data_IF_065954126878
#
_entry.id   IF_065954126878
#
_cell.length_a   1.000
_cell.length_b   1.000
_cell.length_c   1.000
_cell.angle_alpha   90.00
_cell.angle_beta   90.00
_cell.angle_gamma   90.00
#
_symmetry.space_group_name_H-M   'P 1'
#
loop_
_entity.id
_entity.type
_entity.pdbx_description
1 polymer ?
#
# COMPACT_ATOMS: atom_id res chain seq x y z
N UNK A 1 -18.52 -9.26 15.42
CA UNK A 1 -18.10 -8.90 14.15
C UNK A 1 -18.49 -10.33 13.85
N UNK A 2 -18.87 -10.22 12.70
CA UNK A 2 -19.27 -10.89 11.65
C UNK A 2 -17.88 -11.73 10.99
N UNK A 3 -17.62 -13.34 11.84
CA UNK A 3 -16.50 -13.97 11.59
C UNK A 3 -16.47 -14.31 9.81
N UNK A 4 -15.29 -14.07 9.18
CA UNK A 4 -15.35 -14.20 7.88
C UNK A 4 -15.13 -15.72 7.73
N UNK A 5 -16.47 -16.49 7.15
CA UNK A 5 -16.34 -18.26 7.56
C UNK A 5 -15.75 -18.43 5.84
N UNK A 6 -15.53 -17.74 4.63
CA UNK A 6 -15.60 -18.27 3.33
C UNK A 6 -13.74 -18.15 2.93
N UNK A 7 -13.63 -19.04 2.94
CA UNK A 7 -11.69 -19.21 2.98
C UNK A 7 -11.18 -18.80 2.03
N UNK A 8 -11.78 -18.12 0.93
CA UNK A 8 -11.38 -17.25 -0.42
C UNK A 8 -11.67 -15.90 0.36
N UNK A 9 -12.23 -15.76 1.03
CA UNK A 9 -12.23 -13.88 1.92
C UNK A 9 -11.08 -14.29 3.06
N UNK A 10 -11.07 -15.07 3.32
CA UNK A 10 -10.15 -15.45 4.34
C UNK A 10 -8.60 -15.47 3.66
N UNK A 11 -8.54 -15.72 2.87
CA UNK A 11 -7.07 -15.34 1.97
C UNK A 11 -7.10 -14.08 1.22
N UNK A 12 -8.03 -13.34 0.75
CA UNK A 12 -7.35 -12.07 0.24
C UNK A 12 -7.57 -11.57 1.14
N UNK A 13 -7.83 -11.58 2.32
CA UNK A 13 -7.59 -10.55 3.76
C UNK A 13 -6.71 -10.59 3.87
N UNK A 14 -5.98 -12.08 3.98
CA UNK A 14 -4.67 -12.27 4.66
C UNK A 14 -3.68 -11.64 3.48
N UNK A 15 -3.65 -11.72 2.31
CA UNK A 15 -3.16 -11.32 1.44
C UNK A 15 -2.65 -9.95 1.31
N UNK A 16 -4.39 -9.23 1.67
CA UNK A 16 -4.20 -7.73 1.72
C UNK A 16 -3.29 -7.41 2.99
N UNK A 17 -3.54 -7.99 4.12
CA UNK A 17 -2.53 -7.86 5.12
C UNK A 17 -0.97 -7.86 5.13
N UNK A 18 -0.67 -8.84 4.70
CA UNK A 18 0.76 -9.39 3.87
C UNK A 18 1.17 -8.35 3.22
N UNK A 19 0.33 -7.39 2.03
CA UNK A 19 0.71 -6.62 0.91
C UNK A 19 0.88 -5.33 2.10
N UNK A 20 0.11 -4.70 2.86
CA UNK A 20 -0.09 -3.68 3.70
C UNK A 20 1.92 -3.67 4.63
N UNK A 21 1.56 -5.05 4.99
CA UNK A 21 2.53 -4.57 6.30
C UNK A 21 3.81 -4.45 5.16
N UNK A 22 4.48 -5.17 3.95
CA UNK A 22 5.13 -4.91 3.03
C UNK A 22 5.07 -3.30 2.85
N UNK A 23 4.40 -2.62 2.33
CA UNK A 23 4.36 -1.47 1.92
C UNK A 23 4.82 -0.34 3.33
N UNK A 24 4.47 -0.40 4.41
CA UNK A 24 4.59 -0.50 5.89
C UNK A 24 5.91 0.00 6.22
N UNK A 25 6.61 -1.49 5.86
CA UNK A 25 8.14 -1.69 6.16
C UNK A 25 8.98 -0.51 4.88
N UNK A 26 8.66 -0.75 3.72
CA UNK A 26 9.30 -0.24 2.61
C UNK A 26 9.44 1.37 2.66
N UNK A 27 7.22 1.83 3.06
CA UNK A 27 7.88 3.32 3.42
C UNK A 27 8.22 3.86 4.48
N UNK A 28 8.51 3.49 5.45
CA UNK A 28 9.57 3.65 7.01
C UNK A 28 11.11 3.57 6.25
N UNK A 29 11.45 2.49 5.60
CA UNK A 29 12.89 2.59 5.03
C UNK A 29 13.23 3.60 3.86
N UNK A 30 12.34 3.73 2.93
CA UNK A 30 12.25 4.55 1.78
C UNK A 30 11.91 6.20 2.26
N UNK A 31 11.19 6.36 3.67
CA UNK A 31 11.68 7.65 4.16
C UNK A 31 12.87 8.74 4.95
N UNK A 32 12.95 7.46 5.82
CA UNK A 32 14.59 7.29 6.68
C UNK A 32 16.00 7.51 5.44
N UNK A 33 15.84 7.12 4.38
CA UNK A 33 16.69 6.85 3.78
C UNK A 33 17.46 7.78 2.32
N UNK A 34 15.57 7.83 2.11
CA UNK A 34 15.94 8.92 0.44
C UNK A 34 15.15 9.89 1.09
N UNK A 35 13.52 10.14 1.08
CA UNK A 35 12.73 11.20 1.23
C UNK A 35 13.40 11.90 2.17
N UNK A 36 13.80 11.49 3.48
CA UNK A 36 13.55 12.55 4.63
C UNK A 36 12.54 13.01 5.44
N UNK A 37 11.36 12.49 4.77
CA UNK A 37 9.72 12.71 5.65
C UNK A 37 9.70 11.75 6.37
N UNK A 38 8.79 12.06 7.52
CA UNK A 38 8.89 11.32 8.87
C UNK A 38 8.74 9.99 9.02
N UNK A 39 9.55 8.83 8.80
CA UNK A 39 9.65 7.63 8.84
C UNK A 39 8.08 6.79 9.61
N UNK A 40 8.18 7.26 11.01
CA UNK A 40 6.65 6.66 11.78
C UNK A 40 5.68 6.91 10.91
N UNK A 41 5.14 8.39 10.36
CA UNK A 41 4.10 8.80 9.50
C UNK A 41 3.86 7.97 7.97
N UNK A 42 5.13 7.71 7.63
CA UNK A 42 4.73 7.15 6.13
C UNK A 42 4.87 5.47 6.68
N UNK A 43 4.96 4.84 7.76
CA UNK A 43 5.00 3.48 8.24
C UNK A 43 3.55 3.35 8.26
N UNK A 44 3.03 4.44 9.16
CA UNK A 44 1.58 4.36 10.03
C UNK A 44 0.84 4.94 8.09
N UNK A 45 0.98 5.54 7.16
CA UNK A 45 0.46 5.98 6.11
C UNK A 45 0.54 4.05 5.17
N UNK A 46 1.64 3.69 4.94
CA UNK A 46 1.34 2.53 4.40
C UNK A 46 1.05 1.40 5.11
N UNK A 47 0.63 1.55 6.66
CA UNK A 47 -0.43 0.34 7.39
C UNK A 47 -2.14 1.08 7.16
N UNK A 48 -2.45 1.60 7.10
CA UNK A 48 -3.27 2.53 6.71
C UNK A 48 -3.89 2.47 4.81
N UNK A 49 -3.60 2.82 3.92
CA UNK A 49 -3.29 2.97 2.70
C UNK A 49 -4.64 2.23 2.07
N UNK A 50 -4.72 1.14 2.44
CA UNK A 50 -5.37 0.64 2.10
C UNK A 50 -6.72 -0.28 2.83
N UNK A 51 -6.92 0.65 4.03
CA UNK A 51 -8.22 0.32 4.94
C UNK A 51 -9.24 -0.14 4.39
N UNK A 52 -9.62 1.17 3.50
CA UNK A 52 -11.18 0.60 1.83
C UNK A 52 -11.20 -0.86 2.17
N UNK A 53 -10.57 -1.47 1.74
CA UNK A 53 -10.10 -2.66 1.17
C UNK A 53 -10.58 -3.59 2.26
N UNK A 54 -10.05 -3.59 3.52
CA UNK A 54 -10.51 -4.09 4.63
C UNK A 54 -12.02 -3.93 4.88
N UNK A 55 -11.93 -3.22 5.13
CA UNK A 55 -13.62 -2.53 4.81
C UNK A 55 -14.98 -3.46 3.76
N UNK A 56 -14.37 -3.20 3.26
CA UNK A 56 -15.04 -3.96 1.65
C UNK A 56 -14.92 -5.87 1.53
N UNK A 57 -13.80 -6.15 2.16
CA UNK A 57 -13.45 -7.84 2.76
C UNK A 57 -14.57 -7.77 3.80
N UNK A 58 -14.56 -7.43 4.87
CA UNK A 58 -15.60 -7.43 6.21
C UNK A 58 -16.67 -7.55 5.81
N UNK A 59 -17.72 -6.86 4.78
CA UNK A 59 -18.81 -6.57 4.44
C UNK A 59 -18.89 -7.28 3.03
N UNK A 60 -18.13 -7.83 3.19
CA UNK A 60 -18.54 -9.26 1.64
C UNK A 60 -19.75 -9.88 2.19
N UNK A 61 -19.19 -10.76 3.21
CA UNK A 61 -20.86 -11.83 3.76
C UNK A 61 -22.08 -11.19 3.47
N UNK A 62 -22.24 -9.76 4.14
CA UNK A 62 -23.36 -9.04 4.07
C UNK A 62 -23.82 -8.30 2.72
N UNK A 63 -22.92 -8.28 2.14
CA UNK A 63 -23.29 -8.28 0.27
C UNK A 63 -22.85 -9.42 -0.51
N UNK A 64 -23.80 -10.53 -0.99
CA UNK A 64 -23.29 -11.42 -1.95
C UNK A 64 -23.13 -10.68 -3.32
N UNK A 65 -22.04 -10.74 -3.89
CA UNK A 65 -22.10 -10.28 -5.11
C UNK A 65 -20.88 -8.92 -5.34
N UNK A 66 -20.85 -8.28 -3.84
CA UNK A 66 -20.09 -7.60 -4.05
C UNK A 66 -18.33 -7.18 -4.19
N UNK A 67 -17.78 -8.69 -4.55
CA UNK A 67 -16.66 -9.28 -5.12
C UNK A 67 -16.26 -9.68 -6.70
N UNK A 68 -17.84 -9.79 -7.26
CA UNK A 68 -19.00 -10.58 -8.65
C UNK A 68 -18.21 -10.03 -9.53
N UNK A 69 -17.78 -8.63 -9.51
CA UNK A 69 -17.35 -7.27 -10.04
C UNK A 69 -16.55 -7.05 -11.03
N UNK A 70 -16.05 -6.78 -11.67
CA UNK A 70 -14.36 -6.96 -12.52
C UNK A 70 -13.46 -6.49 -11.74
N UNK A 71 -12.32 -6.48 -11.50
CA UNK A 71 -11.23 -5.58 -10.27
C UNK A 71 -11.41 -4.24 -10.97
N UNK A 72 -11.34 -3.88 -11.90
CA UNK A 72 -11.41 -2.35 -12.25
C UNK A 72 -12.71 -1.24 -11.36
N UNK A 73 -13.27 -2.60 -11.84
CA UNK A 73 -14.90 -1.39 -10.80
C UNK A 73 -14.69 -1.37 -9.28
N UNK A 74 -13.72 -1.89 -8.70
CA UNK A 74 -13.35 -1.31 -7.45
C UNK A 74 -12.51 0.09 -7.92
N UNK A 75 -11.41 -0.04 -8.62
CA UNK A 75 -10.47 0.68 -8.48
C UNK A 75 -10.94 2.36 -9.35
N UNK A 76 -12.50 2.29 -10.36
CA UNK A 76 -13.01 3.20 -10.76
C UNK A 76 -13.72 4.05 -9.75
N UNK A 77 -14.74 3.11 -8.93
CA UNK A 77 -16.18 3.53 -8.20
C UNK A 77 -16.24 3.25 -7.03
N UNK A 78 -15.48 2.38 -6.36
CA UNK A 78 -15.52 1.86 -5.13
C UNK A 78 -13.97 2.63 -4.01
N UNK A 79 -12.83 2.64 -4.71
CA UNK A 79 -11.89 2.56 -3.57
C UNK A 79 -11.77 3.94 -3.05
N UNK A 80 -11.68 5.08 -3.91
CA UNK A 80 -12.13 6.57 -3.10
C UNK A 80 -13.49 6.49 -2.80
N UNK A 81 -13.93 6.49 -2.91
CA UNK A 81 -15.32 6.51 -2.14
C UNK A 81 -15.34 6.26 -0.38
N UNK A 82 -15.19 4.24 -0.63
CA UNK A 82 -15.14 4.00 0.51
C UNK A 82 -13.81 4.40 1.31
N UNK A 83 -12.58 4.74 0.73
CA UNK A 83 -11.45 4.78 1.44
C UNK A 83 -11.30 5.72 2.14
N UNK A 84 -11.90 7.21 1.73
CA UNK A 84 -12.34 8.13 1.82
C UNK A 84 -13.14 8.16 3.25
N UNK A 85 -14.25 8.07 3.04
CA UNK A 85 -15.30 7.58 4.15
C UNK A 85 -14.71 6.80 5.52
N UNK A 86 -14.03 5.73 5.35
CA UNK A 86 -13.16 4.92 6.39
C UNK A 86 -12.03 5.39 6.82
N UNK A 87 -11.43 5.92 6.31
CA UNK A 87 -10.47 7.60 6.43
C UNK A 87 -10.33 8.72 7.75
N UNK A 88 -11.55 9.13 6.80
CA UNK A 88 -12.02 9.89 7.76
C UNK A 88 -13.25 9.88 8.80
N UNK A 89 -13.71 8.42 8.94
CA UNK A 89 -14.30 7.70 10.47
C UNK A 89 -12.96 7.35 11.27
N UNK A 90 -11.58 6.99 10.78
CA UNK A 90 -10.83 6.72 12.35
C UNK A 90 -10.23 7.92 11.94
N UNK A 91 -10.73 9.55 11.52
CA UNK A 91 -9.85 10.52 11.99
C UNK A 91 -8.19 10.08 11.92
N UNK A 92 -8.16 10.05 10.72
CA UNK A 92 -6.57 10.03 10.22
C UNK A 92 -6.56 11.02 9.67
N UNK A 93 -5.07 11.62 10.22
CA UNK A 93 -4.46 13.07 9.94
C UNK A 93 -4.27 13.53 8.62
N UNK A 94 -4.76 14.71 8.14
CA UNK A 94 -5.04 14.69 6.67
C UNK A 94 -3.65 14.72 5.82
N UNK A 95 -1.96 14.92 6.39
CA UNK A 95 -1.09 14.18 5.67
C UNK A 95 -0.96 12.96 5.46
N UNK A 96 -1.55 12.51 6.32
CA UNK A 96 -1.53 10.72 5.48
C UNK A 96 -2.61 10.63 4.43
N UNK A 97 -3.80 11.19 5.05
CA UNK A 97 -4.60 11.62 3.98
C UNK A 97 -4.57 11.49 2.43
N UNK A 98 -3.95 12.68 2.55
CA UNK A 98 -3.59 13.36 1.15
C UNK A 98 -2.52 12.22 0.85
N UNK A 99 -1.74 11.69 1.18
CA UNK A 99 -0.35 10.47 0.84
C UNK A 99 -1.50 9.43 0.21
N UNK A 100 -2.21 8.61 0.69
CA UNK A 100 -3.42 7.56 0.18
C UNK A 100 -4.03 8.04 -0.73
N UNK A 101 -4.86 9.22 -0.93
CA UNK A 101 -5.18 9.94 -1.93
C UNK A 101 -4.36 9.94 -3.12
N UNK A 102 -2.95 10.34 -3.15
CA UNK A 102 -1.73 10.41 -4.23
C UNK A 102 -1.49 8.81 -4.82
N UNK A 103 -2.04 7.87 -4.20
CA UNK A 103 -2.04 6.51 -4.72
C UNK A 103 -3.41 6.34 -5.71
N UNK A 104 -4.16 6.97 -5.47
CA UNK A 104 -5.17 7.00 -6.41
C UNK A 104 -5.47 7.24 -7.84
N UNK A 105 -4.33 8.65 -7.54
CA UNK A 105 -3.99 9.28 -8.51
C UNK A 105 -3.04 8.56 -9.50
N UNK A 106 -2.15 7.98 -8.72
CA UNK A 106 -0.92 7.74 -9.66
C UNK A 106 0.29 7.97 -10.28
N UNK A 107 0.41 9.18 -10.02
CA UNK A 107 0.98 10.10 -11.03
C UNK A 107 2.58 9.79 -9.61
N UNK A 108 3.63 9.22 -10.59
CA UNK A 108 5.15 8.85 -10.13
C UNK A 108 5.91 10.08 -10.00
N UNK A 109 6.54 10.76 -9.40
CA UNK A 109 7.65 11.43 -8.51
C UNK A 109 8.94 10.69 -8.77
N UNK A 110 9.53 10.44 -9.82
CA UNK A 110 11.42 10.26 -9.22
C UNK A 110 12.41 11.54 -9.05
N UNK A 111 13.17 11.86 -8.10
CA UNK A 111 13.11 11.01 -7.07
C UNK A 111 11.72 11.37 -6.31
N UNK A 112 11.30 10.30 -4.97
CA UNK A 112 10.28 10.83 -4.76
C UNK A 112 10.67 12.23 -3.36
N UNK A 113 9.78 12.86 -3.23
CA UNK A 113 10.51 14.00 -2.16
C UNK A 113 9.29 14.54 -0.99
N UNK A 114 7.77 13.54 -1.18
CA UNK A 114 6.92 14.00 -0.44
C UNK A 114 6.37 12.67 -0.64
N UNK A 115 5.42 12.24 1.11
CA UNK A 115 5.12 11.44 2.27
C UNK A 115 3.93 10.25 0.69
N UNK A 116 3.61 10.99 -0.40
CA UNK A 116 2.52 10.44 -1.24
C UNK A 116 3.55 9.71 -2.17
N UNK A 117 5.01 10.41 -2.20
CA UNK A 117 5.73 9.57 -3.26
C UNK A 117 5.99 8.81 -2.92
N UNK A 118 6.62 9.09 -1.54
CA UNK A 118 7.26 7.48 -0.52
C UNK A 118 5.72 6.77 -0.26
N UNK A 119 5.41 6.55 -0.47
CA UNK A 119 4.23 5.69 -0.43
C UNK A 119 3.76 5.20 -1.72
N UNK A 120 3.97 5.70 -2.77
CA UNK A 120 3.42 4.95 -4.15
C UNK A 120 4.34 4.20 -4.25
N UNK A 121 5.90 4.92 -3.97
CA UNK A 121 7.43 4.06 -3.97
C UNK A 121 7.38 2.62 -3.50
N UNK A 122 6.79 2.48 -2.23
CA UNK A 122 6.53 1.58 -1.64
C UNK A 122 5.85 0.31 -2.03
N UNK A 123 4.15 1.01 -2.18
CA UNK A 123 3.59 0.22 -2.94
C UNK A 123 3.80 -0.51 -3.95
N UNK A 124 4.68 0.07 -5.40
CA UNK A 124 5.23 -0.35 -6.29
C UNK A 124 6.56 -1.15 -6.04
N UNK A 125 7.18 -0.88 -5.12
CA UNK A 125 8.09 -2.23 -4.65
C UNK A 125 7.80 -3.24 -3.40
N UNK A 126 6.30 -3.10 -3.23
CA UNK A 126 5.80 -4.28 -2.82
C UNK A 126 5.80 -5.72 -3.27
N UNK A 127 6.34 -6.79 -2.71
CA UNK A 127 6.77 -7.80 -2.90
C UNK A 127 5.41 -8.79 -3.18
N UNK A 128 4.04 -8.29 -2.73
CA UNK A 128 2.71 -9.14 -2.56
C UNK A 128 2.35 -8.41 -3.22
N UNK A 129 1.83 -8.66 -4.19
CA UNK A 129 0.15 -7.34 -5.08
C UNK A 129 -1.25 -7.21 -3.73
N UNK A 130 -1.03 -6.53 -4.53
CA UNK A 130 -2.59 -6.46 -3.97
C UNK A 130 -4.18 -7.04 -3.97
N UNK A 131 -4.63 -7.98 -3.30
CA UNK A 131 -5.83 -9.04 -3.78
C UNK A 131 -6.96 -8.25 -4.65
N UNK A 132 -6.75 -6.57 -4.29
CA UNK A 132 -7.81 -6.05 -4.93
C UNK A 132 -7.43 -4.56 -6.39
N UNK A 133 -6.31 -5.14 -6.33
CA UNK A 133 -5.76 -4.13 -8.00
C UNK A 133 -4.72 -5.10 -8.36
N UNK A 134 -5.65 -6.38 -9.10
CA UNK A 134 -5.15 -6.49 -10.05
C UNK A 134 -5.01 -6.49 -11.52
N UNK A 135 -4.67 -5.87 -11.92
CA UNK A 135 -4.19 -5.02 -13.17
C UNK A 135 -3.42 -5.70 -14.09
N UNK A 136 -3.76 -6.20 -15.23
CA UNK A 136 -3.20 -7.20 -16.05
C UNK A 136 -2.19 -6.17 -17.15
N UNK A 137 -1.93 -5.02 -16.79
CA UNK A 137 -0.85 -4.49 -17.94
C UNK A 137 -0.81 -3.08 -17.30
N UNK A 138 -1.14 -2.67 -16.37
CA UNK A 138 -0.25 -1.50 -15.61
C UNK A 138 1.14 -1.72 -14.94
N UNK A 139 1.97 -1.56 -15.85
CA UNK A 139 3.58 -1.69 -15.43
C UNK A 139 3.90 -2.62 -14.51
N UNK A 140 3.79 -3.74 -14.51
CA UNK A 140 4.24 -5.00 -13.87
C UNK A 140 5.37 -4.62 -12.91
N UNK A 141 5.40 -5.08 -12.15
CA UNK A 141 6.02 -4.84 -10.31
C UNK A 141 7.07 -4.86 -11.05
N UNK A 142 8.03 -5.63 -11.76
CA UNK A 142 9.29 -6.02 -12.52
C UNK A 142 9.62 -4.38 -13.68
N UNK A 143 8.59 -3.36 -14.08
CA UNK A 143 8.78 -2.24 -14.50
C UNK A 143 8.94 -0.91 -13.50
N UNK A 144 8.31 -0.94 -11.69
CA UNK A 144 8.99 -0.38 -10.84
C UNK A 144 9.87 -0.61 -10.06
N UNK A 145 10.20 -1.61 -10.25
CA UNK A 145 11.32 -2.40 -9.86
C UNK A 145 12.62 -2.11 -10.88
N UNK A 146 12.83 -1.95 -11.93
CA UNK A 146 13.58 -1.26 -13.34
C UNK A 146 13.97 0.18 -12.86
N UNK A 147 13.66 1.16 -12.10
CA UNK A 147 13.73 2.36 -12.06
C UNK A 147 14.85 2.69 -11.14
N UNK A 148 15.93 2.45 -11.68
CA UNK A 148 17.14 2.88 -10.73
C UNK A 148 17.43 4.20 -11.21
N UNK A 149 17.02 5.29 -9.98
CA UNK A 149 17.13 6.70 -9.96
C UNK A 149 18.58 7.29 -8.95
N UNK A 150 18.86 8.15 -9.41
CA UNK A 150 20.21 8.67 -8.71
C UNK A 150 19.06 9.07 -7.13
N UNK A 151 19.83 8.60 -6.13
CA UNK A 151 19.18 9.34 -4.91
C UNK A 151 20.71 9.21 -3.57
N UNK A 152 20.89 10.61 -3.86
CA UNK A 152 22.06 11.46 -2.92
C UNK A 152 23.42 10.82 -3.82
N UNK A 153 23.87 9.80 -3.08
CA UNK A 153 25.28 9.40 -3.39
C UNK A 153 25.10 7.77 -3.94
N UNK A 154 24.04 7.55 -3.80
CA UNK A 154 23.50 6.09 -4.30
C UNK A 154 22.57 6.16 -5.60
N UNK A 155 22.03 4.89 -5.67
CA UNK A 155 21.29 4.90 -6.61
C UNK A 155 19.65 3.69 -5.40
N UNK A 156 18.65 4.43 -6.04
CA UNK A 156 17.48 3.10 -5.37
C UNK A 156 18.01 1.52 -5.13
N UNK A 157 18.24 0.87 -6.30
CA UNK A 157 18.49 -0.28 -5.84
C UNK A 157 19.50 -0.27 -4.73
N UNK A 158 20.69 0.17 -4.74
CA UNK A 158 21.40 0.07 -3.81
C UNK A 158 21.27 0.41 -2.64
N UNK A 159 20.37 1.11 -2.01
CA UNK A 159 19.65 1.78 -0.85
C UNK A 159 18.82 0.53 -0.35
N UNK A 160 17.86 -0.26 -1.12
CA UNK A 160 17.07 -1.36 -0.99
C UNK A 160 18.24 -2.46 -0.49
N UNK A 161 19.18 -2.86 -1.07
CA UNK A 161 19.76 -3.96 -0.89
C UNK A 161 20.51 -3.94 0.22
N UNK A 162 21.00 -2.73 0.47
CA UNK A 162 21.55 -2.20 1.77
C UNK A 162 20.13 -2.08 3.44
N UNK A 163 19.33 -2.13 2.93
CA UNK A 163 18.30 -1.83 3.93
C UNK A 163 17.60 -3.62 3.69
N UNK A 164 17.53 -4.43 3.17
CA UNK A 164 16.92 -5.33 3.32
C UNK A 164 16.47 -5.82 4.82
N UNK A 165 17.47 -5.90 5.54
CA UNK A 165 17.54 -6.57 6.89
C UNK A 165 16.71 -6.22 7.78
N UNK A 166 16.67 -4.35 7.52
CA UNK A 166 15.55 -3.46 8.23
C UNK A 166 14.34 -3.89 8.04
N UNK A 167 14.25 -3.76 6.73
CA UNK A 167 12.08 -4.16 5.54
C UNK A 167 12.16 -5.37 6.76
N UNK A 168 13.05 -6.71 6.36
CA UNK A 168 12.67 -7.71 7.22
C UNK A 168 12.02 -7.93 8.90
N UNK A 169 13.14 -7.04 9.20
CA UNK A 169 12.78 -6.18 11.12
C UNK A 169 11.42 -6.07 11.13
N UNK A 170 11.22 -5.14 10.71
CA UNK A 170 9.64 -4.51 10.49
C UNK A 170 8.64 -5.33 10.57
N UNK A 171 8.93 -5.66 8.74
CA UNK A 171 7.81 -6.74 8.62
C UNK A 171 7.38 -7.91 9.69
N UNK A 172 8.45 -8.55 10.26
CA UNK A 172 8.44 -9.69 11.24
C UNK A 172 7.52 -8.94 12.40
N UNK A 173 7.61 -7.54 12.83
CA UNK A 173 6.60 -7.20 13.95
C UNK A 173 5.46 -6.59 13.71
N UNK A 174 5.00 -6.72 11.82
CA UNK A 174 4.14 -6.19 11.66
C UNK A 174 3.39 -7.53 11.47
N UNK A 175 4.04 -8.47 11.11
CA UNK A 175 2.97 -9.83 11.09
C UNK A 175 2.92 -10.69 12.34
N UNK A 176 3.65 -10.35 13.34
CA UNK A 176 3.17 -11.10 14.73
C UNK A 176 2.00 -10.99 14.99
#
# INVERSE_FOLDING_TARGET
GSAITDPVLKAKVAQLWQHTAHVAALAQVIARRITRVDPETAMFAGIVHEVGGFYLLSRAAEFPGILDGEPDDWLEFGEQQIGRGVLTKLAIPETVMNAVESLWIGMRALPPENLGDTLLLANDLSPVPSPLHESPGATTALAARTIDCDVGEGTLSSIMAESAAEVQSLLAVLMM
#
